data_IF_502550681434
#
_entry.id   IF_502550681434
#
_cell.length_a   1.000
_cell.length_b   1.000
_cell.length_c   1.000
_cell.angle_alpha   90.00
_cell.angle_beta   90.00
_cell.angle_gamma   90.00
#
_symmetry.space_group_name_H-M   'P 1'
#
loop_
_entity.id
_entity.type
_entity.pdbx_description
1 polymer ?
#
# COMPACT_ATOMS: atom_id res chain seq x y z
N UNK A 1 -15.29 25.13 2.60
CA UNK A 1 -15.00 25.95 1.85
C UNK A 1 -14.66 26.05 -0.22
N UNK A 2 -16.01 25.99 -0.50
CA UNK A 2 -15.96 25.90 -1.72
C UNK A 2 -15.92 27.18 -2.98
N UNK A 3 -14.27 26.92 -2.96
CA UNK A 3 -13.68 28.70 -3.80
C UNK A 3 -14.23 28.67 -5.30
N UNK A 4 -14.37 27.64 -5.51
CA UNK A 4 -15.06 28.10 -6.87
C UNK A 4 -16.03 26.96 -7.68
N UNK A 5 -16.78 26.53 -6.65
CA UNK A 5 -18.12 25.51 -7.40
C UNK A 5 -17.52 24.30 -7.19
N UNK A 6 -16.19 24.06 -7.32
CA UNK A 6 -15.48 22.41 -7.45
C UNK A 6 -15.84 21.59 -6.05
N UNK A 7 -16.15 21.02 -5.84
CA UNK A 7 -16.42 20.08 -4.71
C UNK A 7 -16.03 18.39 -4.96
N UNK A 8 -14.53 18.21 -5.17
CA UNK A 8 -13.82 16.44 -5.42
C UNK A 8 -13.48 16.30 -4.53
N UNK A 9 -14.02 14.91 -4.00
CA UNK A 9 -13.61 14.33 -2.71
C UNK A 9 -12.39 13.89 -3.01
N UNK A 10 -11.41 14.12 -2.16
CA UNK A 10 -9.85 13.67 -1.95
C UNK A 10 -9.66 11.78 -2.69
N UNK A 11 -9.02 12.17 -3.35
CA UNK A 11 -8.11 10.63 -4.26
C UNK A 11 -7.99 10.59 -5.69
N UNK A 12 -8.16 9.13 -6.10
CA UNK A 12 -7.01 9.25 -7.56
C UNK A 12 -8.49 9.11 -8.71
N UNK A 13 -9.42 8.91 -8.34
CA UNK A 13 -10.61 9.26 -8.91
C UNK A 13 -11.22 10.30 -9.25
N UNK A 14 -10.95 10.87 -8.00
CA UNK A 14 -11.29 12.65 -8.07
C UNK A 14 -10.31 13.32 -8.95
N UNK A 15 -9.36 13.18 -8.77
CA UNK A 15 -7.72 13.61 -9.85
C UNK A 15 -8.28 14.07 -10.88
N UNK A 16 -8.70 12.40 -11.80
CA UNK A 16 -9.38 12.08 -13.07
C UNK A 16 -10.37 13.42 -13.57
N UNK A 17 -11.23 13.08 -12.50
CA UNK A 17 -12.35 13.95 -12.61
C UNK A 17 -12.29 15.41 -12.70
N UNK A 18 -11.00 15.85 -11.89
CA UNK A 18 -10.68 17.43 -11.95
C UNK A 18 -9.91 17.29 -13.34
N UNK A 19 -9.06 16.32 -13.70
CA UNK A 19 -8.40 16.69 -15.09
C UNK A 19 -9.23 16.67 -16.31
N UNK A 20 -10.45 16.04 -16.07
CA UNK A 20 -11.49 16.26 -17.32
C UNK A 20 -11.98 17.56 -17.77
N UNK A 21 -12.47 18.22 -16.30
CA UNK A 21 -12.68 19.46 -16.19
C UNK A 21 -11.87 20.40 -16.83
N UNK A 22 -10.38 20.55 -15.89
CA UNK A 22 -9.35 21.19 -16.53
C UNK A 22 -8.71 21.39 -18.10
N UNK A 23 -9.26 20.24 -18.85
CA UNK A 23 -8.95 19.90 -20.63
C UNK A 23 -10.36 20.49 -21.11
N UNK A 24 -11.37 20.73 -20.36
CA UNK A 24 -12.83 21.06 -21.30
C UNK A 24 -12.46 22.88 -21.26
N UNK A 25 -12.24 23.22 -22.29
CA UNK A 25 -11.89 24.68 -22.42
C UNK A 25 -13.19 25.58 -22.63
N UNK A 26 -14.39 25.06 -22.69
CA UNK A 26 -15.58 25.44 -22.39
C UNK A 26 -16.04 25.58 -21.25
N UNK A 27 -15.16 25.08 -19.80
CA UNK A 27 -16.19 25.32 -19.35
C UNK A 27 -15.54 26.55 -18.23
N UNK A 28 -16.82 27.40 -18.38
CA UNK A 28 -16.25 28.62 -17.61
C UNK A 28 -16.26 28.35 -16.19
N UNK A 29 -16.61 27.73 -15.00
CA UNK A 29 -16.19 27.92 -13.88
C UNK A 29 -15.41 28.00 -13.19
N UNK A 30 -14.04 27.32 -13.86
CA UNK A 30 -12.48 28.33 -13.12
C UNK A 30 -11.84 29.50 -13.89
N UNK A 31 -11.64 30.81 -13.28
CA UNK A 31 -10.98 31.19 -13.38
C UNK A 31 -9.45 30.87 -14.61
N UNK A 32 -8.87 31.87 -16.00
CA UNK A 32 -7.84 31.42 -16.51
C UNK A 32 -6.36 31.10 -15.36
N UNK A 33 -6.31 31.86 -14.48
CA UNK A 33 -5.34 31.86 -13.88
C UNK A 33 -5.09 30.66 -12.83
N UNK A 34 -6.50 30.58 -12.06
CA UNK A 34 -6.62 28.68 -11.58
C UNK A 34 -6.50 27.80 -12.52
N UNK A 35 -7.10 27.50 -13.60
CA UNK A 35 -6.65 26.62 -14.67
C UNK A 35 -5.70 26.36 -14.93
N UNK A 36 -4.59 27.51 -15.33
CA UNK A 36 -3.24 27.25 -15.65
C UNK A 36 -2.76 26.40 -14.47
N UNK A 37 -2.65 26.84 -13.14
CA UNK A 37 -1.89 26.10 -12.22
C UNK A 37 -2.60 24.42 -11.96
N UNK A 38 -3.95 24.64 -11.84
CA UNK A 38 -4.30 23.04 -12.08
C UNK A 38 -4.10 22.51 -12.91
N UNK A 39 -3.47 23.12 -14.24
CA UNK A 39 -3.23 21.74 -15.24
C UNK A 39 -1.89 21.35 -14.94
N UNK A 40 -1.17 22.34 -15.01
CA UNK A 40 0.06 21.71 -14.46
C UNK A 40 0.37 20.68 -13.33
N UNK A 41 -0.36 21.17 -12.37
CA UNK A 41 -0.53 19.88 -11.16
C UNK A 41 -1.25 18.38 -11.69
N UNK A 42 -1.70 18.54 -12.42
CA UNK A 42 -2.35 17.65 -12.83
C UNK A 42 -1.31 16.83 -13.78
N UNK A 43 -0.80 17.35 -14.57
CA UNK A 43 0.35 17.26 -15.54
C UNK A 43 1.52 16.34 -15.15
N UNK A 44 1.80 17.20 -13.76
CA UNK A 44 2.81 16.55 -12.89
C UNK A 44 2.33 15.14 -12.14
N UNK A 45 1.26 15.19 -11.94
CA UNK A 45 0.22 13.80 -11.31
C UNK A 45 0.49 12.73 -12.61
N UNK A 46 0.08 12.76 -13.87
CA UNK A 46 -0.17 11.89 -14.59
C UNK A 46 1.72 11.60 -14.76
N UNK A 47 2.33 12.38 -15.42
CA UNK A 47 3.75 12.28 -15.22
C UNK A 47 4.42 10.99 -14.29
N UNK A 48 4.09 11.55 -12.94
CA UNK A 48 4.71 10.71 -11.67
C UNK A 48 3.76 9.42 -11.46
N UNK A 49 2.19 9.16 -12.07
CA UNK A 49 1.87 8.37 -12.43
C UNK A 49 2.62 6.92 -13.39
N UNK A 50 2.36 8.03 -14.06
CA UNK A 50 3.51 6.60 -15.68
C UNK A 50 4.42 5.81 -14.85
N UNK A 51 5.43 7.32 -14.19
CA UNK A 51 6.30 6.43 -13.31
C UNK A 51 6.88 5.78 -12.46
N UNK A 52 5.47 5.62 -11.68
CA UNK A 52 5.27 4.76 -10.61
C UNK A 52 5.01 3.59 -11.57
N UNK A 53 3.88 3.57 -12.55
CA UNK A 53 3.56 2.47 -13.33
C UNK A 53 4.97 1.24 -13.77
N UNK A 54 5.62 2.26 -14.66
CA UNK A 54 6.72 1.70 -15.42
C UNK A 54 7.88 0.88 -13.97
N UNK A 55 7.51 1.62 -12.66
CA UNK A 55 8.50 0.98 -11.47
C UNK A 55 8.17 -0.13 -11.20
N UNK A 56 6.89 -0.46 -11.29
CA UNK A 56 5.76 -1.53 -10.52
C UNK A 56 5.64 -2.78 -11.84
N UNK A 57 5.72 -2.14 -12.95
CA UNK A 57 5.99 -3.32 -13.90
C UNK A 57 7.00 -3.85 -13.95
N UNK A 58 8.27 -2.92 -13.43
CA UNK A 58 9.98 -3.46 -13.19
C UNK A 58 9.99 -4.25 -11.95
N UNK A 59 9.81 -4.23 -10.84
CA UNK A 59 9.19 -4.67 -9.81
C UNK A 59 8.51 -6.27 -9.86
N UNK A 60 7.38 -6.30 -10.83
CA UNK A 60 7.00 -7.22 -11.19
C UNK A 60 7.85 -8.75 -11.85
N UNK A 61 8.48 -7.76 -12.89
CA UNK A 61 9.50 -8.63 -13.90
C UNK A 61 10.70 -9.17 -12.97
N UNK A 62 11.24 -8.64 -11.98
CA UNK A 62 11.88 -8.80 -11.16
C UNK A 62 11.38 -9.76 -9.84
N UNK A 63 10.61 -9.59 -9.74
CA UNK A 63 9.94 -10.64 -8.74
C UNK A 63 9.57 -12.39 -9.92
N UNK A 64 9.24 -12.31 -10.77
CA UNK A 64 9.34 -13.31 -11.39
C UNK A 64 10.36 -13.86 -12.19
N UNK A 65 11.76 -13.60 -11.96
CA UNK A 65 12.99 -14.05 -11.88
C UNK A 65 13.19 -14.62 -10.91
N UNK A 66 12.97 -14.30 -9.56
CA UNK A 66 13.40 -14.33 -8.29
C UNK A 66 12.61 -15.79 -7.60
N UNK A 67 13.43 -16.80 -7.69
CA UNK A 67 12.42 -18.17 -7.57
C UNK A 67 11.66 -17.59 -5.86
N UNK A 68 12.56 -17.41 -4.45
CA UNK A 68 12.02 -16.72 -3.72
C UNK A 68 10.69 -16.18 -3.78
N UNK A 69 10.84 -14.72 -4.35
CA UNK A 69 10.36 -13.77 -4.17
C UNK A 69 8.72 -14.09 -5.11
N UNK A 70 8.84 -15.40 -6.07
CA UNK A 70 7.88 -16.09 -6.78
C UNK A 70 7.10 -17.04 -5.61
N UNK A 71 7.70 -17.70 -5.11
CA UNK A 71 6.99 -18.53 -3.62
C UNK A 71 6.15 -17.35 -2.71
N UNK A 72 6.98 -16.15 -2.33
CA UNK A 72 6.37 -15.37 -1.45
C UNK A 72 4.74 -14.96 -1.78
N UNK A 73 4.94 -14.61 -3.32
CA UNK A 73 3.71 -14.53 -4.03
C UNK A 73 2.58 -15.55 -3.84
N UNK A 74 2.63 -16.91 -3.62
CA UNK A 74 1.70 -17.45 -3.21
C UNK A 74 0.93 -17.66 -1.79
N UNK A 75 1.38 -16.61 -1.00
CA UNK A 75 0.63 -16.15 0.12
C UNK A 75 -0.13 -15.68 0.05
N UNK A 76 -1.37 -16.03 0.19
CA UNK A 76 -2.56 -15.08 0.04
C UNK A 76 -2.64 -13.64 1.10
N UNK A 77 -2.66 -12.82 0.33
CA UNK A 77 -2.40 -11.34 0.65
C UNK A 77 -1.06 -10.79 0.27
N UNK A 78 -0.36 -11.55 0.02
CA UNK A 78 1.10 -10.86 -0.55
C UNK A 78 1.25 -10.90 -2.32
N UNK A 79 1.20 -9.76 -2.57
CA UNK A 79 1.29 -9.64 -3.74
C UNK A 79 2.88 -8.97 -4.32
N UNK A 80 3.31 -9.07 -5.63
CA UNK A 80 4.53 -8.89 -5.94
C UNK A 80 5.32 -7.54 -5.36
N UNK A 81 4.65 -6.12 -4.93
CA UNK A 81 5.58 -5.39 -4.36
C UNK A 81 5.73 -6.15 -2.57
N UNK A 82 4.75 -6.69 -2.13
CA UNK A 82 5.00 -7.10 -0.95
C UNK A 82 6.59 -8.25 -0.75
N UNK A 83 6.11 -9.22 -2.04
CA UNK A 83 7.17 -10.12 -1.81
C UNK A 83 8.76 -9.64 -2.57
N UNK A 84 8.70 -8.58 -3.04
CA UNK A 84 9.52 -7.60 -3.55
C UNK A 84 10.81 -6.87 -2.37
N UNK A 85 9.53 -6.70 -1.04
CA UNK A 85 9.95 -5.73 -0.31
C UNK A 85 10.46 -6.85 0.79
N UNK A 86 9.89 -7.54 1.23
CA UNK A 86 10.57 -8.70 1.58
C UNK A 86 11.73 -9.21 1.24
N UNK A 87 11.95 -10.06 0.24
CA UNK A 87 13.20 -10.11 -0.72
C UNK A 87 14.18 -9.41 -0.32
N UNK A 88 13.69 -8.06 -0.43
CA UNK A 88 14.81 -6.98 -0.13
C UNK A 88 15.39 -6.64 1.11
N UNK A 89 14.26 -6.74 1.74
CA UNK A 89 14.66 -6.05 3.44
C UNK A 89 15.50 -7.48 4.12
N UNK A 90 14.98 -8.83 4.06
CA UNK A 90 15.30 -10.29 4.55
C UNK A 90 16.17 -10.64 3.50
N UNK A 91 17.76 -10.06 3.42
CA UNK A 91 18.99 -10.01 3.09
C UNK A 91 19.34 -11.97 3.26
N UNK A 92 19.30 -12.21 4.49
CA UNK A 92 19.51 -13.46 4.91
C UNK A 92 18.36 -14.20 6.13
N UNK A 93 17.59 -14.52 5.32
CA UNK A 93 16.72 -15.42 6.33
C UNK A 93 17.19 -16.44 7.26
N UNK A 94 17.92 -17.04 7.42
CA UNK A 94 18.61 -18.00 8.32
C UNK A 94 19.15 -17.41 9.39
N UNK A 95 19.27 -15.86 9.28
CA UNK A 95 19.39 -14.91 10.52
C UNK A 95 18.44 -15.15 11.74
N UNK A 96 17.11 -15.43 11.18
CA UNK A 96 15.82 -15.73 11.98
C UNK A 96 15.49 -17.57 12.41
N UNK A 97 15.91 -17.88 13.78
CA UNK A 97 15.94 -19.51 14.26
C UNK A 97 14.40 -19.70 13.67
N UNK A 98 13.09 -18.26 13.96
CA UNK A 98 11.72 -18.79 14.04
C UNK A 98 11.18 -18.00 13.02
N UNK A 99 9.80 -18.41 12.30
CA UNK A 99 9.11 -17.01 11.44
C UNK A 99 8.39 -16.32 12.84
N UNK A 100 8.06 -16.59 14.49
CA UNK A 100 8.08 -15.75 15.39
C UNK A 100 8.85 -14.59 15.26
N UNK A 101 10.44 -15.31 15.86
CA UNK A 101 11.67 -13.78 15.47
C UNK A 101 11.27 -13.32 14.33
N UNK A 102 11.35 -13.47 13.17
CA UNK A 102 10.74 -12.31 11.74
C UNK A 102 9.37 -11.74 12.20
N UNK A 103 8.50 -12.13 13.14
CA UNK A 103 7.33 -11.56 13.27
C UNK A 103 7.51 -10.27 14.02
N UNK A 104 8.54 -10.95 14.98
CA UNK A 104 8.92 -9.82 16.17
C UNK A 104 9.92 -8.58 15.84
N UNK A 105 10.98 -8.89 14.50
CA UNK A 105 11.28 -8.18 13.88
C UNK A 105 10.38 -6.83 13.30
N UNK A 106 9.39 -7.50 12.34
CA UNK A 106 8.55 -6.43 11.98
C UNK A 106 7.59 -5.92 12.81
N UNK A 107 7.57 -6.47 14.16
CA UNK A 107 6.70 -5.64 14.57
C UNK A 107 5.17 -6.03 14.80
N UNK A 108 4.91 -7.12 14.28
CA UNK A 108 3.32 -6.95 14.78
C UNK A 108 3.25 -8.27 15.89
N UNK A 109 3.93 -8.51 16.38
CA UNK A 109 3.87 -9.37 17.96
C UNK A 109 3.62 -8.67 18.93
N UNK A 110 2.64 -9.38 19.81
CA UNK A 110 2.14 -8.30 20.77
C UNK A 110 3.27 -8.33 21.81
N UNK A 111 2.96 -6.59 22.57
CA UNK A 111 4.04 -6.66 23.32
C UNK A 111 3.60 -7.00 24.65
N UNK A 112 5.25 -8.33 25.30
CA UNK A 112 4.83 -8.43 26.24
C UNK A 112 5.02 -7.75 27.47
N UNK A 113 3.75 -7.21 28.40
CA UNK A 113 4.09 -6.55 29.72
C UNK A 113 3.87 -7.52 30.65
N UNK A 114 5.11 -7.79 31.65
CA UNK A 114 5.35 -8.36 32.73
C UNK A 114 5.30 -7.09 33.69
N UNK A 115 4.46 -7.45 35.00
CA UNK A 115 4.39 -6.98 36.31
C UNK A 115 4.21 -7.62 37.22
N UNK A 116 4.77 -7.54 38.21
CA UNK A 116 4.30 -8.28 39.37
C UNK A 116 4.35 -10.03 39.06
N UNK A 117 4.99 -10.49 37.93
CA UNK A 117 5.25 -11.71 38.28
C UNK A 117 3.97 -12.54 37.17
N UNK A 118 3.10 -11.53 36.53
CA UNK A 118 2.14 -12.02 35.82
C UNK A 118 1.74 -11.44 33.90
N UNK A 119 2.71 -11.93 33.43
CA UNK A 119 2.82 -11.79 31.78
C UNK A 119 1.08 -11.88 31.36
N UNK A 120 1.19 -10.65 30.51
CA UNK A 120 -0.17 -10.01 29.66
C UNK A 120 0.60 -9.50 28.61
N UNK A 121 -0.30 -10.32 27.69
CA UNK A 121 -0.02 -10.01 26.10
C UNK A 121 -1.23 -8.18 26.22
N UNK A 122 -0.41 -7.78 25.05
CA UNK A 122 -1.30 -6.26 25.01
C UNK A 122 -1.32 -6.57 23.79
N UNK A 123 -1.46 -4.74 23.05
CA UNK A 123 -1.77 -4.69 21.84
C UNK A 123 0.07 -4.71 20.96
N UNK A 124 0.02 -4.72 19.36
CA UNK A 124 1.22 -5.29 18.77
C UNK A 124 2.10 -4.04 19.26
N UNK A 125 3.27 -4.47 19.43
CA UNK A 125 4.86 -4.11 19.68
C UNK A 125 5.31 -2.36 18.84
N UNK A 126 4.34 -2.82 17.52
CA UNK A 126 5.36 -1.64 16.41
C UNK A 126 7.06 -1.08 16.39
N UNK A 127 7.38 -1.95 17.31
CA UNK A 127 9.15 -1.89 17.66
C UNK A 127 9.71 -1.85 16.25
N UNK A 128 9.22 -2.72 15.58
CA UNK A 128 9.90 -2.97 14.14
C UNK A 128 9.59 -2.76 12.66
N UNK A 129 9.94 -2.68 11.47
CA UNK A 129 10.00 -2.63 10.46
C UNK A 129 8.45 -2.12 10.39
N UNK A 130 8.30 -0.44 9.69
CA UNK A 130 7.60 0.00 10.42
C UNK A 130 6.64 -0.31 8.50
N UNK A 131 7.67 -0.09 7.74
CA UNK A 131 7.12 -0.28 6.01
C UNK A 131 6.85 -2.23 5.83
N UNK A 132 7.25 -2.48 6.63
CA UNK A 132 7.14 -4.01 6.13
C UNK A 132 5.81 -4.27 6.97
N UNK A 133 5.35 -4.11 7.95
CA UNK A 133 3.91 -4.46 9.28
C UNK A 133 2.49 -3.36 8.28
N UNK A 134 3.11 -2.30 7.41
CA UNK A 134 2.15 -1.66 7.17
C UNK A 134 1.67 -2.44 5.51
N UNK A 135 2.41 -2.87 4.40
CA UNK A 135 2.62 -3.65 3.65
C UNK A 135 1.66 -5.03 3.94
N UNK A 136 2.05 -5.54 5.23
CA UNK A 136 1.64 -7.10 5.49
C UNK A 136 0.10 -6.67 5.88
N UNK A 137 -0.05 -5.69 6.73
CA UNK A 137 -1.52 -5.43 7.31
C UNK A 137 -2.14 -4.94 6.29
N UNK A 138 -1.67 -4.20 5.14
CA UNK A 138 -2.66 -4.05 4.05
C UNK A 138 -2.82 -5.33 2.82
N UNK A 139 -2.11 -6.24 2.87
CA UNK A 139 -2.38 -7.46 2.34
C UNK A 139 -2.88 -8.27 3.15
N UNK A 140 -3.09 -8.33 3.97
CA UNK A 140 -3.84 -9.06 5.24
C UNK A 140 -5.40 -8.75 5.15
N UNK A 141 -5.33 -6.97 5.14
CA UNK A 141 -7.03 -6.84 5.00
C UNK A 141 -7.50 -6.67 3.54
N UNK A 142 -7.21 -6.85 2.60
CA UNK A 142 -7.18 -7.15 1.11
C UNK A 142 -8.11 -8.16 1.18
N UNK A 143 -7.29 -9.13 2.06
CA UNK A 143 -8.38 -10.37 1.97
C UNK A 143 -9.44 -10.53 2.57
N UNK A 144 -9.25 -10.08 4.29
CA UNK A 144 -10.20 -10.22 5.13
C UNK A 144 -11.48 -8.99 4.17
N UNK A 145 -11.40 -7.77 3.62
CA UNK A 145 -12.32 -7.00 2.95
C UNK A 145 -12.84 -7.95 1.64
N UNK A 146 -12.39 -8.79 1.06
CA UNK A 146 -12.83 -9.30 -0.58
C UNK A 146 -13.56 -11.32 0.33
N UNK A 147 -13.23 -11.18 1.45
CA UNK A 147 -13.88 -12.55 2.27
C UNK A 147 -15.09 -12.00 3.07
N UNK A 148 -15.03 -10.83 3.20
CA UNK A 148 -16.93 -10.14 3.61
C UNK A 148 -17.28 -9.80 2.42
N UNK A 149 -16.86 -9.54 1.58
CA UNK A 149 -17.66 -9.06 0.02
C UNK A 149 -18.20 -10.58 -0.57
N UNK A 150 -17.64 -11.68 -0.23
CA UNK A 150 -18.04 -12.69 -0.69
C UNK A 150 -18.41 -13.48 -0.06
N UNK A 151 -19.90 -13.70 0.90
CA UNK A 151 -20.19 -14.55 2.24
C UNK A 151 -20.02 -15.57 2.05
N UNK A 152 -19.34 -16.69 2.35
CA UNK A 152 -19.04 -17.97 1.96
C UNK A 152 -18.30 -18.31 0.78
N UNK A 153 -16.74 -18.14 0.91
CA UNK A 153 -15.88 -19.11 -0.12
C UNK A 153 -15.07 -19.44 0.48
N UNK A 154 -15.67 -20.95 1.20
CA UNK A 154 -14.28 -22.12 1.46
C UNK A 154 -12.82 -22.40 1.04
N UNK A 155 -11.90 -21.83 1.99
CA UNK A 155 -10.74 -22.10 1.14
C UNK A 155 -10.08 -23.78 1.32
N UNK A 156 -10.03 -24.18 -0.16
CA UNK A 156 -9.29 -25.68 0.15
C UNK A 156 -8.23 -25.83 -0.17
#
# INVERSE_FOLDING_TARGET
MAEFGIIAATGMTSITKLTAILRDDEDGRLPPSARAVLSEMAEQIERLTEKINALDTRIVTAVKADEAARRLTTIPGVGPIIAATVRAAVQDPGAFRTGRDLAAWIGITPRANSSGGKEKLGRISKQGNKQMRTLLIVGATSILKQASRGGSCRFG
#
